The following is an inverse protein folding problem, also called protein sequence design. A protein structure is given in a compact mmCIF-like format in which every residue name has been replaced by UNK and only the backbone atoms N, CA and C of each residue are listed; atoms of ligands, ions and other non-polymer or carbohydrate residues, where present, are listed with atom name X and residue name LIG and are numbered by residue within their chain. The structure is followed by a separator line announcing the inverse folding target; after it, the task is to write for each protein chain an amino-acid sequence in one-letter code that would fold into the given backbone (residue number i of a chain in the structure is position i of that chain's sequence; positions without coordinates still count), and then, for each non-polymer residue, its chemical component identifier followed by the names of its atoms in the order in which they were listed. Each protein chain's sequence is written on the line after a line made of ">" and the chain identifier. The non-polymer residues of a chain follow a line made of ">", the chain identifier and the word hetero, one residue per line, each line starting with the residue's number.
data_IF_810482539595
#
_entry.id   IF_810482539595
#
_cell.length_a   1.000
_cell.length_b   1.000
_cell.length_c   1.000
_cell.angle_alpha   90.00
_cell.angle_beta   90.00
_cell.angle_gamma   90.00
#
_symmetry.space_group_name_H-M   'P 1'
#
loop_
_entity.id
_entity.type
_entity.pdbx_description
1 polymer ?
#
# COMPACT_ATOMS: atom_id res chain seq x y z
N UNK A 1 1.35 -47.81 -43.94
CA UNK A 1 0.93 -46.36 -44.33
C UNK A 1 1.76 -45.25 -43.84
N UNK A 2 2.54 -44.79 -44.89
CA UNK A 2 3.70 -43.42 -44.72
C UNK A 2 2.92 -42.01 -44.54
N UNK A 3 3.32 -41.54 -43.45
CA UNK A 3 3.22 -39.85 -42.96
C UNK A 3 4.40 -39.26 -42.82
N UNK A 4 5.15 -38.67 -43.81
CA UNK A 4 5.97 -37.96 -43.28
C UNK A 4 5.16 -36.04 -44.53
N UNK A 5 5.49 -35.50 -44.01
CA UNK A 5 7.00 -34.55 -43.13
C UNK A 5 6.22 -32.98 -43.18
N UNK A 6 7.70 -32.78 -42.33
CA UNK A 6 7.78 -31.12 -41.95
C UNK A 6 7.74 -29.98 -42.59
N UNK A 7 7.17 -28.85 -42.58
CA UNK A 7 7.66 -27.88 -42.96
C UNK A 7 7.94 -26.54 -42.13
N UNK A 8 9.70 -26.06 -42.17
CA UNK A 8 9.59 -24.78 -41.36
C UNK A 8 9.40 -23.83 -42.09
N UNK A 9 8.56 -22.59 -42.01
CA UNK A 9 8.83 -21.48 -42.51
C UNK A 9 9.20 -20.41 -41.80
N UNK A 10 10.55 -19.92 -41.36
CA UNK A 10 10.87 -18.86 -41.52
C UNK A 10 10.58 -17.69 -42.00
N UNK A 11 9.81 -16.55 -41.66
CA UNK A 11 9.81 -15.18 -42.81
C UNK A 11 9.45 -14.15 -41.15
N UNK A 12 11.14 -13.68 -42.10
CA UNK A 12 11.75 -11.93 -41.00
C UNK A 12 11.49 -11.44 -42.36
N UNK A 13 10.40 -10.32 -42.15
CA UNK A 13 10.12 -8.66 -42.69
C UNK A 13 10.35 -7.78 -41.55
N UNK A 14 11.24 -6.40 -41.52
CA UNK A 14 11.65 -5.50 -40.93
C UNK A 14 11.23 -4.41 -41.81
N UNK A 15 10.64 -3.30 -40.44
CA UNK A 15 10.36 -2.03 -41.16
C UNK A 15 9.38 -1.56 -41.39
N UNK A 16 8.62 -0.34 -40.70
CA UNK A 16 7.89 0.66 -41.03
C UNK A 16 6.72 1.22 -39.93
N UNK A 17 7.53 2.26 -39.32
CA UNK A 17 7.34 3.33 -39.03
C UNK A 17 6.27 3.56 -37.57
N UNK A 18 6.52 4.29 -36.80
CA UNK A 18 5.66 5.03 -35.03
C UNK A 18 4.25 5.43 -35.74
N UNK A 19 3.08 4.61 -35.06
CA UNK A 19 1.86 5.84 -34.42
C UNK A 19 2.20 5.75 -32.92
N UNK A 20 1.97 7.06 -32.35
CA UNK A 20 1.86 7.36 -31.04
C UNK A 20 0.72 6.85 -30.88
N UNK A 21 0.17 6.72 -29.06
CA UNK A 21 -1.06 6.54 -29.00
C UNK A 21 -1.88 7.92 -28.63
N UNK A 22 -2.74 8.48 -28.91
CA UNK A 22 -3.68 9.52 -28.80
C UNK A 22 -3.49 9.78 -27.61
N UNK A 23 -2.68 10.72 -26.12
CA UNK A 23 -3.18 10.16 -25.03
C UNK A 23 -4.42 11.29 -24.99
N UNK A 24 -5.96 11.10 -25.06
CA UNK A 24 -6.79 11.92 -24.60
C UNK A 24 -6.44 12.44 -23.14
N UNK A 25 -6.30 13.81 -22.98
CA UNK A 25 -6.03 14.60 -21.81
C UNK A 25 -7.41 14.36 -21.24
N UNK A 26 -7.34 13.93 -20.02
CA UNK A 26 -8.90 14.30 -19.43
C UNK A 26 -8.31 15.54 -18.62
N UNK A 27 -9.05 16.43 -18.32
CA UNK A 27 -8.71 17.83 -18.02
C UNK A 27 -8.79 18.23 -16.22
N UNK A 28 -8.76 17.07 -15.42
CA UNK A 28 -8.83 17.29 -14.76
C UNK A 28 -7.41 16.45 -13.30
N UNK A 29 -6.69 16.57 -14.16
CA UNK A 29 -5.45 15.98 -13.08
C UNK A 29 -4.61 17.32 -12.10
N UNK A 30 -4.78 17.33 -11.10
CA UNK A 30 -4.64 18.65 -10.42
C UNK A 30 -3.29 18.59 -9.74
N UNK A 31 -2.52 17.39 -10.08
CA UNK A 31 -1.15 16.92 -10.18
C UNK A 31 0.34 17.96 -10.36
N UNK A 32 0.06 18.52 -11.29
CA UNK A 32 1.25 18.98 -11.94
C UNK A 32 1.34 20.45 -12.38
N UNK A 33 1.64 21.19 -11.46
CA UNK A 33 1.90 22.86 -11.74
C UNK A 33 2.44 23.30 -12.42
N UNK A 34 3.28 22.48 -13.24
CA UNK A 34 4.50 22.85 -14.30
C UNK A 34 3.98 23.05 -15.62
N UNK A 35 2.34 22.64 -15.60
CA UNK A 35 2.10 21.80 -17.33
C UNK A 35 1.51 22.81 -18.07
N UNK A 36 1.14 24.12 -16.88
CA UNK A 36 -0.08 25.28 -17.73
C UNK A 36 0.78 26.01 -18.45
N UNK A 37 1.33 26.39 -19.86
CA UNK A 37 1.69 27.42 -20.24
C UNK A 37 1.21 29.11 -20.76
N UNK A 38 -0.14 28.83 -20.60
CA UNK A 38 -0.62 29.97 -20.25
C UNK A 38 -2.25 30.06 -19.20
N UNK A 39 -2.03 31.02 -18.36
CA UNK A 39 -3.31 31.34 -16.94
C UNK A 39 -4.12 32.36 -17.81
N UNK A 40 -4.84 32.45 -18.12
CA UNK A 40 -5.98 33.20 -18.38
C UNK A 40 -6.61 33.99 -17.30
N UNK A 41 -5.66 33.88 -15.65
CA UNK A 41 -6.14 34.72 -14.68
C UNK A 41 -4.52 35.51 -15.04
N UNK A 42 -3.88 36.44 -15.62
CA UNK A 42 -2.77 36.96 -15.55
C UNK A 42 -3.13 38.76 -15.17
N UNK A 43 -3.37 39.07 -13.81
CA UNK A 43 -3.52 40.69 -14.13
C UNK A 43 -2.78 41.69 -14.70
N UNK A 44 -2.10 41.11 -14.71
CA UNK A 44 -0.83 42.10 -15.27
C UNK A 44 -0.59 41.81 -17.12
N UNK A 45 -1.64 41.21 -17.36
CA UNK A 45 -1.45 41.40 -19.03
C UNK A 45 -2.64 42.24 -19.43
N UNK A 46 -3.45 43.10 -18.58
CA UNK A 46 -4.82 43.57 -18.95
C UNK A 46 -4.43 45.01 -19.52
N UNK A 47 -4.33 45.26 -20.74
CA UNK A 47 -4.22 46.16 -21.36
C UNK A 47 -5.36 47.35 -20.96
N UNK A 48 -4.97 48.24 -20.25
CA UNK A 48 -5.83 49.48 -20.13
C UNK A 48 -7.27 49.31 -20.32
N UNK A 49 -8.04 48.66 -19.30
CA UNK A 49 -9.58 49.24 -19.70
C UNK A 49 -9.95 50.10 -18.61
N UNK A 50 -10.95 51.20 -19.78
CA UNK A 50 -11.23 52.58 -19.02
C UNK A 50 -12.22 52.61 -18.67
N UNK A 51 -11.30 53.61 -17.55
CA UNK A 51 -12.10 54.65 -16.00
C UNK A 51 -13.79 54.29 -16.63
N UNK A 52 -14.30 52.93 -15.40
CA UNK A 52 -15.88 54.04 -14.43
C UNK A 52 -16.03 52.70 -13.28
N UNK A 53 -16.17 53.51 -12.41
CA UNK A 53 -15.96 54.35 -11.28
C UNK A 53 -15.23 54.53 -9.90
N UNK A 54 -14.79 55.53 -9.28
CA UNK A 54 -14.63 55.54 -8.30
C UNK A 54 -15.48 56.39 -7.65
N UNK A 55 -15.64 56.07 -6.03
CA UNK A 55 -14.83 56.86 -4.99
C UNK A 55 -14.64 56.03 -3.45
N UNK A 56 -13.54 55.85 -2.89
CA UNK A 56 -12.78 55.89 -1.76
C UNK A 56 -13.80 56.54 -0.46
N UNK A 57 -14.23 55.45 0.18
CA UNK A 57 -14.09 55.68 1.81
C UNK A 57 -13.71 54.67 2.26
N UNK A 58 -12.53 55.20 2.86
CA UNK A 58 -11.41 54.21 3.40
C UNK A 58 -11.90 53.67 4.82
N UNK A 59 -12.88 54.24 5.28
CA UNK A 59 -13.16 53.49 6.73
C UNK A 59 -14.15 52.35 7.20
N UNK A 60 -14.83 52.27 5.76
CA UNK A 60 -16.07 51.05 6.08
C UNK A 60 -16.10 49.76 5.32
N UNK A 61 -15.25 49.37 5.34
CA UNK A 61 -15.74 48.31 4.30
C UNK A 61 -14.64 47.33 5.03
N UNK A 62 -15.26 45.96 5.43
CA UNK A 62 -14.94 44.74 6.39
C UNK A 62 -13.78 44.14 5.66
N UNK A 63 -12.64 43.31 6.00
CA UNK A 63 -11.31 43.29 5.31
C UNK A 63 -12.35 41.96 4.25
N UNK A 64 -12.53 42.25 3.50
CA UNK A 64 -12.87 41.19 2.16
C UNK A 64 -11.08 40.76 1.72
N UNK A 65 -11.24 40.05 1.24
CA UNK A 65 -9.56 39.43 1.13
C UNK A 65 -9.01 40.25 -0.41
N UNK A 66 -7.73 40.91 -0.28
CA UNK A 66 -7.45 41.98 -1.64
C UNK A 66 -6.62 40.92 -2.57
N UNK A 67 -7.86 41.51 -4.01
CA UNK A 67 -8.01 40.47 -5.10
C UNK A 67 -6.31 40.24 -5.62
N UNK A 68 -5.39 41.06 -4.90
CA UNK A 68 -4.19 40.72 -5.37
C UNK A 68 -3.04 39.75 -4.23
N UNK A 69 -3.81 39.06 -3.58
CA UNK A 69 -3.42 37.69 -2.57
C UNK A 69 -3.55 36.71 -3.27
N UNK A 70 -3.09 36.23 -4.25
CA UNK A 70 -3.02 34.77 -4.94
C UNK A 70 -3.20 33.44 -3.75
N UNK A 71 -2.43 33.53 -2.47
CA UNK A 71 -2.59 32.96 -1.55
C UNK A 71 -3.55 32.98 -0.68
N UNK A 72 -4.63 33.68 -0.62
CA UNK A 72 -6.34 33.67 0.08
C UNK A 72 -6.94 33.37 -0.65
N UNK A 73 -6.60 32.90 -1.89
CA UNK A 73 -7.68 31.87 -2.48
C UNK A 73 -7.01 30.61 -3.28
N UNK A 74 -6.45 29.93 -2.46
CA UNK A 74 -5.83 28.60 -2.27
C UNK A 74 -6.69 27.58 -2.58
N UNK A 75 -6.69 27.24 -4.05
CA UNK A 75 -8.41 25.54 -4.23
C UNK A 75 -7.80 24.43 -3.52
N UNK A 76 -6.51 24.45 -2.97
CA UNK A 76 -6.26 23.35 -2.15
C UNK A 76 -6.81 24.15 -0.61
N UNK A 77 -7.53 24.53 -0.15
CA UNK A 77 -8.18 24.83 0.64
C UNK A 77 -9.45 24.20 0.99
N UNK A 78 -9.96 23.21 0.37
CA UNK A 78 -10.80 22.18 0.78
C UNK A 78 -10.31 21.32 1.48
N UNK A 79 -11.08 20.88 2.53
CA UNK A 79 -10.54 19.61 3.68
C UNK A 79 -9.33 19.05 3.51
N UNK A 80 -8.29 19.13 3.52
CA UNK A 80 -6.76 17.99 4.09
C UNK A 80 -7.44 16.95 4.19
N UNK A 81 -7.28 15.59 3.16
CA UNK A 81 -7.35 14.79 3.24
C UNK A 81 -6.95 14.23 4.02
N UNK A 82 -6.01 14.62 4.45
CA UNK A 82 -4.89 14.30 5.99
C UNK A 82 -5.58 14.68 7.49
N UNK A 83 -6.35 15.90 7.55
CA UNK A 83 -7.17 16.39 8.25
C UNK A 83 -8.69 15.82 8.82
N UNK A 84 -8.97 14.32 7.40
CA UNK A 84 -9.64 13.86 8.34
C UNK A 84 -9.48 12.79 9.17
N UNK A 85 -10.19 12.42 10.23
CA UNK A 85 -9.76 11.90 10.84
C UNK A 85 -9.75 10.17 10.90
N UNK A 86 -8.71 9.50 11.18
CA UNK A 86 -8.40 8.16 10.86
C UNK A 86 -9.69 7.41 11.21
N UNK A 87 -10.32 6.63 10.06
CA UNK A 87 -10.87 5.09 10.42
C UNK A 87 -10.31 4.61 11.04
N UNK A 88 -10.68 3.53 12.18
CA UNK A 88 -10.11 2.73 13.03
C UNK A 88 -10.03 0.95 11.94
N UNK A 89 -9.09 -0.04 11.65
CA UNK A 89 -9.01 -0.66 10.39
C UNK A 89 -10.31 -1.84 11.16
N UNK A 90 -10.61 -1.70 12.62
CA UNK A 90 -11.28 -2.97 13.31
C UNK A 90 -11.67 -2.05 14.73
N UNK A 91 -13.15 -2.83 14.98
CA UNK A 91 -13.79 -2.20 16.45
C UNK A 91 -12.63 -2.50 17.64
N UNK A 92 -12.42 -3.62 18.02
CA UNK A 92 -10.96 -3.76 19.09
C UNK A 92 -10.07 -4.01 18.92
N UNK A 93 -9.24 -2.61 19.44
CA UNK A 93 -7.57 -2.59 18.94
C UNK A 93 -6.86 -3.74 19.97
N UNK A 94 -5.35 -3.71 19.32
CA UNK A 94 -4.55 -4.11 20.67
C UNK A 94 -3.70 -2.23 21.10
N UNK A 95 -3.72 -2.25 22.26
CA UNK A 95 -3.46 -1.31 22.88
C UNK A 95 -1.84 -1.32 22.52
N UNK A 96 -1.16 -2.14 22.50
CA UNK A 96 0.38 -2.27 21.94
C UNK A 96 0.92 -3.57 20.90
N UNK A 97 2.07 -3.60 20.87
CA UNK A 97 2.72 -4.49 20.04
C UNK A 97 2.70 -6.21 21.49
N UNK A 98 3.17 -5.58 22.51
CA UNK A 98 2.86 -6.70 23.47
C UNK A 98 1.75 -7.31 23.58
N UNK A 99 1.01 -6.92 23.65
CA UNK A 99 -0.23 -7.52 24.21
C UNK A 99 -0.74 -8.33 22.34
N UNK A 100 -0.13 -8.14 21.62
CA UNK A 100 -0.69 -8.35 20.05
C UNK A 100 0.71 -9.91 20.07
N UNK A 101 1.46 -9.63 20.78
CA UNK A 101 2.85 -10.93 20.37
C UNK A 101 2.35 -11.95 21.51
N UNK A 102 1.76 -11.74 22.44
CA UNK A 102 1.39 -12.25 24.16
C UNK A 102 0.04 -12.93 23.33
N UNK A 103 -0.92 -12.25 22.80
CA UNK A 103 -2.17 -13.16 21.98
C UNK A 103 -1.89 -14.48 21.00
N UNK A 104 -0.67 -14.14 19.93
CA UNK A 104 -0.09 -14.65 18.84
C UNK A 104 0.70 -15.53 19.63
N UNK A 105 1.34 -15.59 20.51
CA UNK A 105 2.11 -16.76 21.93
C UNK A 105 1.20 -17.98 21.81
N UNK A 106 0.55 -17.26 22.31
CA UNK A 106 -0.92 -18.53 23.05
C UNK A 106 -1.40 -19.21 21.73
N UNK A 107 -1.77 -18.52 20.40
CA UNK A 107 -2.22 -19.38 19.35
C UNK A 107 -1.48 -20.15 18.87
N UNK A 108 0.40 -20.00 19.02
CA UNK A 108 0.95 -20.33 18.13
C UNK A 108 1.28 -22.29 18.31
N UNK A 109 0.96 -22.30 19.54
CA UNK A 109 0.69 -23.74 20.47
C UNK A 109 -0.72 -23.99 19.88
N UNK A 110 -1.81 -23.75 19.81
CA UNK A 110 -2.95 -24.05 19.89
C UNK A 110 -3.81 -24.91 18.42
N UNK A 111 -3.81 -25.99 18.77
CA UNK A 111 -4.07 -27.28 18.23
C UNK A 111 -5.72 -27.01 17.79
N UNK A 112 -6.23 -26.73 18.37
CA UNK A 112 -8.29 -26.17 18.00
C UNK A 112 -8.44 -25.14 17.01
N UNK A 113 -7.27 -24.71 16.55
CA UNK A 113 -7.58 -23.29 15.40
C UNK A 113 -8.06 -24.41 13.87
N UNK A 114 -7.33 -25.37 14.54
CA UNK A 114 -7.27 -26.35 12.71
C UNK A 114 -8.66 -27.36 13.22
N UNK A 115 -8.40 -28.33 12.28
CA UNK A 115 -9.90 -29.53 12.21
C UNK A 115 -8.54 -31.13 12.64
N UNK A 116 -7.36 -30.38 12.21
CA UNK A 116 -6.28 -31.79 11.91
C UNK A 116 -5.51 -32.33 13.39
N UNK A 117 -5.57 -31.26 14.28
CA UNK A 117 -5.19 -31.82 15.25
C UNK A 117 -3.43 -31.40 15.69
N UNK A 118 -3.40 -30.74 14.85
CA UNK A 118 -1.65 -30.12 14.85
C UNK A 118 -1.81 -28.09 14.76
N UNK A 119 -0.68 -27.83 15.46
CA UNK A 119 -0.62 -26.51 15.58
C UNK A 119 0.56 -25.86 15.12
N UNK A 120 0.94 -24.37 14.97
CA UNK A 120 2.12 -24.03 14.26
C UNK A 120 3.58 -24.89 15.02
N UNK A 121 3.73 -24.99 16.52
CA UNK A 121 4.25 -25.61 17.22
C UNK A 121 4.74 -26.89 16.68
N UNK A 122 3.84 -27.75 16.30
CA UNK A 122 3.82 -28.99 15.50
C UNK A 122 4.82 -29.35 14.52
N UNK A 123 4.76 -28.03 13.50
CA UNK A 123 6.44 -27.75 12.52
C UNK A 123 7.55 -26.75 13.20
N UNK A 124 7.15 -25.73 13.87
CA UNK A 124 7.88 -24.57 14.41
C UNK A 124 8.01 -24.90 15.87
N UNK A 125 8.99 -25.85 16.28
CA UNK A 125 8.61 -25.59 17.61
C UNK A 125 10.08 -25.49 18.18
N UNK A 126 11.02 -25.07 17.23
CA UNK A 126 12.37 -23.79 17.87
C UNK A 126 12.23 -23.19 16.35
N UNK A 127 13.73 -22.32 17.04
CA UNK A 127 14.19 -21.22 15.93
C UNK A 127 14.28 -22.06 14.54
N UNK A 128 15.38 -22.50 14.82
CA UNK A 128 15.94 -22.79 12.95
C UNK A 128 15.20 -23.96 12.37
N UNK A 129 13.70 -24.40 12.98
CA UNK A 129 13.12 -24.60 11.73
C UNK A 129 12.08 -23.69 11.51
N UNK A 130 12.20 -22.05 11.41
CA UNK A 130 11.82 -21.01 10.78
C UNK A 130 12.98 -20.58 9.88
N UNK A 131 14.31 -21.10 10.12
CA UNK A 131 15.26 -20.82 8.89
C UNK A 131 15.52 -19.45 9.43
N UNK A 132 15.63 -18.78 10.68
CA UNK A 132 15.67 -17.44 11.11
C UNK A 132 17.34 -16.57 10.69
N UNK A 133 18.53 -17.70 11.22
CA UNK A 133 19.84 -17.50 10.78
C UNK A 133 19.76 -16.86 9.44
N UNK A 134 18.75 -17.64 8.19
CA UNK A 134 19.35 -16.78 6.33
C UNK A 134 19.21 -15.70 6.33
N UNK A 135 18.87 -14.44 7.46
CA UNK A 135 18.23 -13.20 7.49
C UNK A 135 17.07 -13.15 6.21
N UNK A 136 16.76 -13.97 5.69
CA UNK A 136 14.75 -13.97 4.97
C UNK A 136 13.85 -13.15 5.64
N UNK A 137 13.52 -11.81 5.51
CA UNK A 137 12.71 -10.67 5.95
C UNK A 137 11.78 -11.31 5.06
N UNK A 138 10.70 -11.33 5.49
CA UNK A 138 9.15 -11.14 4.41
C UNK A 138 9.13 -10.24 3.84
N UNK A 139 8.80 -9.78 2.04
CA UNK A 139 8.20 -10.83 1.56
C UNK A 139 9.66 -11.57 1.37
N UNK A 140 9.53 -12.99 0.99
CA UNK A 140 10.86 -13.83 0.28
C UNK A 140 9.92 -15.20 0.06
N UNK A 141 10.39 -15.42 -1.28
CA UNK A 141 10.47 -17.35 -1.50
C UNK A 141 10.35 -18.22 -0.73
N UNK A 142 9.48 -19.09 -0.35
CA UNK A 142 9.05 -20.23 0.60
C UNK A 142 9.04 -21.22 -0.29
N UNK A 143 9.90 -22.69 -0.31
CA UNK A 143 10.24 -23.59 -0.75
C UNK A 143 8.39 -24.37 -0.66
N UNK A 144 7.89 -24.65 0.49
CA UNK A 144 7.43 -25.19 0.66
C UNK A 144 5.85 -25.04 0.15
N UNK A 145 5.78 -23.19 -0.54
CA UNK A 145 4.66 -22.93 -1.47
C UNK A 145 4.87 -23.08 -2.49
N UNK A 146 6.10 -22.79 -2.82
CA UNK A 146 6.60 -22.80 -4.53
C UNK A 146 6.62 -21.16 -4.94
N UNK A 147 6.79 -19.84 -3.87
CA UNK A 147 6.29 -18.81 -4.42
C UNK A 147 6.76 -18.06 -3.64
N UNK A 148 7.01 -16.47 -3.97
CA UNK A 148 7.33 -15.30 -2.99
C UNK A 148 6.20 -14.93 -2.11
N UNK A 149 5.95 -15.68 -1.14
CA UNK A 149 5.00 -14.26 -0.28
C UNK A 149 5.34 -13.70 0.99
N UNK A 150 4.09 -12.96 1.51
CA UNK A 150 4.14 -12.02 2.64
C UNK A 150 4.17 -13.24 4.02
N UNK A 151 4.13 -12.53 5.11
CA UNK A 151 4.12 -13.48 6.37
C UNK A 151 2.71 -13.42 6.48
N UNK A 152 1.77 -12.63 6.38
CA UNK A 152 0.30 -12.85 6.41
C UNK A 152 -0.05 -14.33 5.42
N UNK A 153 0.31 -14.11 3.88
CA UNK A 153 0.18 -15.03 3.28
C UNK A 153 0.82 -16.73 3.88
N UNK A 154 1.68 -16.69 4.52
CA UNK A 154 2.31 -17.80 4.74
C UNK A 154 1.65 -18.33 6.15
N UNK A 155 1.44 -17.28 7.23
CA UNK A 155 0.49 -17.81 7.73
C UNK A 155 -1.17 -18.43 7.47
N UNK A 156 -1.48 -17.70 6.48
CA UNK A 156 -3.16 -18.49 6.20
C UNK A 156 -2.73 -19.52 5.36
N UNK A 157 -1.57 -19.85 4.92
CA UNK A 157 -1.47 -21.08 4.07
C UNK A 157 -1.31 -22.50 4.92
N UNK A 158 -0.50 -22.20 6.10
CA UNK A 158 0.01 -23.21 7.18
C UNK A 158 -1.41 -23.24 8.07
N UNK A 159 -2.69 -22.22 8.19
CA UNK A 159 -3.62 -22.41 8.73
C UNK A 159 -4.78 -23.46 7.63
N UNK A 160 -4.75 -23.43 6.32
CA UNK A 160 -5.64 -24.08 5.47
C UNK A 160 -5.26 -25.57 5.11
N UNK A 161 -3.54 -25.55 4.46
CA UNK A 161 -2.79 -26.93 4.06
C UNK A 161 -2.73 -27.73 5.11
N UNK A 162 -1.78 -27.61 6.39
CA UNK A 162 -1.26 -28.49 7.33
C UNK A 162 -2.90 -28.58 8.72
N UNK A 163 -3.01 -27.37 8.95
CA UNK A 163 -4.23 -27.53 9.89
C UNK A 163 -5.51 -27.59 9.15
N UNK A 164 -5.87 -27.51 8.54
CA UNK A 164 -7.35 -28.15 7.32
C UNK A 164 -8.33 -27.07 8.41
N UNK A 165 -8.04 -25.61 8.89
CA UNK A 165 -8.36 -24.02 9.47
C UNK A 165 -9.11 -23.03 8.27
N UNK A 166 -9.35 -22.57 9.06
CA UNK A 166 -9.89 -21.18 8.16
C UNK A 166 -8.86 -20.38 8.12
N UNK A 167 -8.66 -19.24 7.12
CA UNK A 167 -7.88 -18.41 6.94
C UNK A 167 -8.42 -17.51 7.76
N UNK A 168 -7.26 -16.38 8.27
CA UNK A 168 -7.99 -15.50 9.34
C UNK A 168 -7.98 -13.91 8.39
N UNK A 169 -9.14 -13.20 8.46
CA UNK A 169 -9.50 -12.41 8.14
C UNK A 169 -7.88 -11.18 7.72
N UNK A 170 -8.14 -10.30 6.80
CA UNK A 170 -7.08 -9.48 6.63
C UNK A 170 -6.55 -8.82 7.49
N UNK A 171 -7.73 -8.01 8.11
CA UNK A 171 -7.32 -7.06 9.32
C UNK A 171 -8.16 -7.80 10.83
N UNK A 172 -7.79 -8.91 10.74
CA UNK A 172 -8.41 -9.62 12.10
C UNK A 172 -7.17 -9.30 13.11
N UNK A 173 -7.89 -9.31 14.26
CA UNK A 173 -6.60 -9.30 15.62
C UNK A 173 -5.73 -11.13 15.61
N UNK A 174 -6.34 -12.01 15.04
CA UNK A 174 -5.92 -13.05 15.10
C UNK A 174 -4.04 -13.04 14.14
N UNK A 175 -4.63 -12.51 12.87
CA UNK A 175 -3.27 -12.55 11.95
C UNK A 175 -2.67 -11.36 12.45
N UNK A 176 -3.12 -10.10 13.14
CA UNK A 176 -1.94 -8.98 13.58
C UNK A 176 -1.41 -9.73 14.74
N UNK A 177 -2.12 -10.60 15.56
CA UNK A 177 -1.05 -11.23 16.58
C UNK A 177 -0.40 -12.37 15.98
N UNK A 178 -0.85 -12.99 15.31
CA UNK A 178 0.53 -14.26 15.14
C UNK A 178 1.72 -13.56 14.27
N UNK A 179 1.04 -12.65 13.33
CA UNK A 179 2.60 -11.66 12.94
C UNK A 179 3.69 -10.84 13.76
N UNK A 180 2.76 -10.65 14.64
CA UNK A 180 2.72 -9.80 16.19
C UNK A 180 3.95 -10.67 16.75
N UNK A 181 3.94 -12.15 17.12
CA UNK A 181 4.51 -12.70 17.73
C UNK A 181 5.60 -13.57 16.99
N UNK A 182 5.29 -13.99 15.38
CA UNK A 182 6.54 -14.76 14.38
C UNK A 182 7.74 -12.63 14.60
N UNK A 183 7.27 -12.01 14.69
CA UNK A 183 8.22 -11.01 14.44
C UNK A 183 9.04 -11.02 16.18
N UNK A 184 8.67 -10.96 17.31
CA UNK A 184 8.71 -10.85 18.61
C UNK A 184 10.01 -11.66 18.77
N UNK A 185 9.37 -13.50 18.14
CA UNK A 185 10.29 -14.31 18.11
C UNK A 185 11.20 -14.72 17.48
N UNK A 186 11.28 -13.83 16.08
CA UNK A 186 12.35 -13.45 15.33
C UNK A 186 13.33 -12.47 16.08
N UNK A 187 13.39 -11.87 16.69
CA UNK A 187 13.91 -10.84 17.18
C UNK A 187 14.61 -11.06 18.53
N UNK A 188 13.85 -12.00 19.10
CA UNK A 188 14.58 -13.16 20.59
C UNK A 188 15.77 -13.39 19.81
N UNK A 189 15.63 -14.47 19.06
CA UNK A 189 16.59 -14.96 18.32
C UNK A 189 17.97 -14.49 17.89
N UNK A 190 17.42 -12.98 16.93
CA UNK A 190 18.70 -12.28 16.61
C UNK A 190 19.43 -11.49 18.14
N UNK A 191 18.55 -11.69 19.32
CA UNK A 191 19.48 -11.12 19.93
C UNK A 191 20.11 -11.88 20.75
N UNK A 192 19.82 -13.04 20.97
CA UNK A 192 20.36 -14.35 21.15
C UNK A 192 21.95 -14.69 20.37
N UNK A 193 21.75 -14.31 19.13
CA UNK A 193 22.90 -15.08 18.50
C UNK A 193 23.49 -13.72 17.60
N UNK A 194 23.04 -12.42 18.47
CA UNK A 194 24.29 -11.66 18.08
C UNK A 194 25.71 -11.47 18.71
N UNK A 195 26.67 -12.12 17.36
CA UNK A 195 27.93 -11.97 17.80
C UNK A 195 28.49 -10.36 17.63
#
# INVERSE_FOLDING_TARGET
>A
MRLLPTYVAAFVVLFGLQMAPAEAANPCNPCNPCAMKHNPCNPCSMKKMKKHANPCNPCGMKKSANPCNPCAMNPCSGANPCSAGNTPIRKHAFDNFQQAADAGKKMWGDESLGTAGVSCLSCHADHELLNLGKNQNFPHYVNMVGDVVTLDQMINYCMVNPMKGKQFDKNSKELTAMAAYFRAYRMQYLREHKK
#
